data_IF_776877673045
#
_entry.id   IF_776877673045
#
_cell.length_a   1.000
_cell.length_b   1.000
_cell.length_c   1.000
_cell.angle_alpha   90.00
_cell.angle_beta   90.00
_cell.angle_gamma   90.00
#
_symmetry.space_group_name_H-M   'P 1'
#
loop_
_entity.id
_entity.type
_entity.pdbx_description
1 polymer ?
#
# COMPACT_ATOMS: atom_id res chain seq x y z
N UNK A 1 10.67 -1.78 -11.71
CA UNK A 1 9.21 -1.04 -11.87
C UNK A 1 9.21 0.03 -11.53
N UNK A 2 9.91 0.79 -10.61
CA UNK A 2 10.60 2.07 -9.89
C UNK A 2 10.96 2.96 -10.87
N UNK A 3 12.26 2.08 -12.11
CA UNK A 3 12.64 2.92 -12.60
C UNK A 3 11.85 3.06 -13.99
N UNK A 4 11.00 1.89 -14.52
CA UNK A 4 9.59 2.54 -15.84
C UNK A 4 8.82 3.62 -15.12
N UNK A 5 8.36 3.28 -13.99
CA UNK A 5 7.09 4.67 -13.29
C UNK A 5 7.73 6.34 -13.32
N UNK A 6 8.98 6.23 -13.01
CA UNK A 6 9.69 7.41 -13.04
C UNK A 6 10.52 7.57 -14.60
N UNK A 7 10.54 7.30 -15.65
CA UNK A 7 10.45 7.17 -16.77
C UNK A 7 9.33 7.79 -17.65
N UNK A 8 8.28 7.28 -17.20
CA UNK A 8 7.01 7.77 -17.52
C UNK A 8 6.11 9.29 -16.33
N UNK A 9 6.84 9.85 -15.47
CA UNK A 9 6.50 10.54 -14.72
C UNK A 9 5.56 10.46 -14.16
N UNK A 10 5.14 9.44 -13.99
CA UNK A 10 4.04 8.55 -13.08
C UNK A 10 4.14 8.79 -11.32
N UNK A 11 3.48 9.78 -10.96
CA UNK A 11 3.20 9.55 -9.42
C UNK A 11 3.23 7.99 -8.57
N UNK A 12 4.17 8.00 -8.12
CA UNK A 12 4.05 6.69 -7.30
C UNK A 12 5.02 6.79 -5.92
N UNK A 13 4.67 5.60 -4.68
CA UNK A 13 5.27 5.57 -3.82
C UNK A 13 5.14 3.87 -3.15
N UNK A 14 6.52 3.66 -3.45
CA UNK A 14 6.90 1.63 -2.65
C UNK A 14 6.70 1.63 -1.39
N UNK A 15 6.51 0.84 -0.85
CA UNK A 15 6.19 0.39 0.31
C UNK A 15 6.73 -0.98 0.41
N UNK A 16 7.72 -1.75 1.43
CA UNK A 16 7.46 -3.23 1.93
C UNK A 16 7.07 -3.39 3.45
N UNK A 17 5.99 -4.03 3.67
CA UNK A 17 5.75 -4.37 4.84
C UNK A 17 6.20 -5.68 5.49
N UNK A 18 6.69 -6.43 6.11
CA UNK A 18 7.40 -7.18 6.69
C UNK A 18 6.45 -8.26 7.82
N UNK A 19 7.07 -9.69 7.49
CA UNK A 19 5.96 -10.48 7.94
C UNK A 19 4.57 -10.83 7.85
N UNK A 20 3.83 -10.69 6.50
CA UNK A 20 3.11 -10.31 5.74
C UNK A 20 3.44 -11.23 4.36
N UNK A 21 1.80 -11.62 4.17
CA UNK A 21 1.82 -12.12 2.94
C UNK A 21 0.90 -11.66 1.67
N UNK A 22 0.45 -11.74 1.05
CA UNK A 22 -0.77 -11.17 -0.09
C UNK A 22 -1.87 -11.37 0.83
N UNK A 23 -3.01 -10.34 0.20
CA UNK A 23 -3.93 -9.79 0.62
C UNK A 23 -3.83 -10.10 2.27
N UNK A 24 -2.54 -9.15 3.34
CA UNK A 24 -2.75 -8.77 4.85
C UNK A 24 -3.99 -8.11 5.16
N UNK A 25 -4.81 -7.06 4.24
CA UNK A 25 -5.61 -5.96 3.95
C UNK A 25 -6.92 -6.66 4.42
N UNK A 26 -6.99 -8.07 4.00
CA UNK A 26 -8.48 -8.64 3.92
C UNK A 26 -8.86 -8.97 5.67
N UNK A 27 -9.94 -8.85 5.80
CA UNK A 27 -10.53 -9.11 7.67
C UNK A 27 -10.96 -10.62 7.05
N UNK A 28 -11.80 -10.75 6.66
CA UNK A 28 -12.24 -12.12 5.89
C UNK A 28 -11.15 -13.47 5.90
N UNK A 29 -10.24 -13.52 5.76
CA UNK A 29 -9.16 -13.90 5.86
C UNK A 29 -8.14 -14.10 7.16
N UNK A 30 -8.65 -14.55 8.72
CA UNK A 30 -7.97 -14.33 9.62
C UNK A 30 -6.08 -15.16 9.70
N UNK A 31 -6.46 -15.88 8.52
CA UNK A 31 -5.11 -16.92 8.31
C UNK A 31 -4.01 -15.52 7.62
N UNK A 32 -4.31 -14.24 7.07
CA UNK A 32 -3.60 -13.42 6.60
C UNK A 32 -3.42 -12.13 6.95
N UNK A 33 -4.75 -11.79 7.63
CA UNK A 33 -4.75 -10.66 7.97
C UNK A 33 -3.80 -9.94 8.59
N UNK A 34 -3.28 -9.10 8.80
CA UNK A 34 -2.38 -8.38 10.45
C UNK A 34 -2.72 -6.92 9.96
N UNK A 35 -3.75 -6.84 11.14
CA UNK A 35 -4.39 -5.19 11.30
C UNK A 35 -3.35 -4.31 11.41
N UNK A 36 -2.25 -4.67 11.95
CA UNK A 36 -1.25 -3.30 11.72
C UNK A 36 -0.85 -2.76 10.49
N UNK A 37 -0.22 -3.53 9.62
CA UNK A 37 -0.13 -3.49 8.36
C UNK A 37 -1.00 -3.12 7.32
N UNK A 38 -2.39 -3.80 7.53
CA UNK A 38 -3.81 -3.05 6.97
C UNK A 38 -3.70 -1.81 7.39
N UNK A 39 -3.63 -0.97 9.04
CA UNK A 39 -4.10 0.49 9.31
C UNK A 39 -2.75 0.79 8.49
N UNK A 40 -1.59 0.97 8.87
CA UNK A 40 -0.40 1.55 8.23
C UNK A 40 -0.90 1.87 6.85
N UNK A 41 -1.04 0.47 5.66
CA UNK A 41 -1.13 0.67 4.34
C UNK A 41 -2.44 1.61 3.85
N UNK A 42 -3.43 1.20 4.38
CA UNK A 42 -4.66 2.24 4.68
C UNK A 42 -4.36 3.95 4.43
N UNK A 43 -3.79 3.94 5.72
CA UNK A 43 -3.34 5.37 6.01
C UNK A 43 -2.51 5.95 4.96
N UNK A 44 -1.75 5.28 4.22
CA UNK A 44 -0.55 6.05 3.08
C UNK A 44 -1.55 5.46 2.65
N UNK A 45 -2.24 5.08 1.63
CA UNK A 45 -3.26 5.06 0.25
C UNK A 45 -4.09 6.52 0.47
N UNK A 46 -4.36 6.62 1.45
CA UNK A 46 -5.45 8.07 1.89
C UNK A 46 -4.24 9.07 1.69
N UNK A 47 -3.69 9.22 2.30
CA UNK A 47 -2.57 10.47 2.25
C UNK A 47 -2.18 10.42 1.15
N UNK A 48 -1.66 9.43 0.11
CA UNK A 48 -1.38 9.39 -1.43
C UNK A 48 -2.11 10.16 -2.15
N UNK A 49 -3.74 9.62 -1.80
CA UNK A 49 -5.09 10.27 -2.64
C UNK A 49 -5.25 11.58 -2.32
N UNK A 50 -5.07 11.89 -1.29
CA UNK A 50 -5.71 13.37 -0.93
C UNK A 50 -3.86 14.62 -1.46
N UNK A 51 -3.63 13.92 -1.99
CA UNK A 51 -2.31 14.51 -2.33
C UNK A 51 -2.85 14.79 -3.56
N UNK A 52 -3.30 14.17 -4.42
CA UNK A 52 -3.65 14.41 -5.97
C UNK A 52 -4.93 14.81 -6.36
N UNK A 53 -5.84 14.71 -5.36
CA UNK A 53 -7.68 14.72 -5.48
C UNK A 53 -8.32 15.30 -4.35
N UNK A 54 -7.61 15.68 -3.37
CA UNK A 54 -7.69 17.09 -2.98
C UNK A 54 -9.15 17.09 -1.85
#
# INVERSE_FOLDING_TARGET
MDSELTKYNKPHEFYVYKDISHSFMDPHHPDRYVERSDKESWARGLKFLRRYLG
#
